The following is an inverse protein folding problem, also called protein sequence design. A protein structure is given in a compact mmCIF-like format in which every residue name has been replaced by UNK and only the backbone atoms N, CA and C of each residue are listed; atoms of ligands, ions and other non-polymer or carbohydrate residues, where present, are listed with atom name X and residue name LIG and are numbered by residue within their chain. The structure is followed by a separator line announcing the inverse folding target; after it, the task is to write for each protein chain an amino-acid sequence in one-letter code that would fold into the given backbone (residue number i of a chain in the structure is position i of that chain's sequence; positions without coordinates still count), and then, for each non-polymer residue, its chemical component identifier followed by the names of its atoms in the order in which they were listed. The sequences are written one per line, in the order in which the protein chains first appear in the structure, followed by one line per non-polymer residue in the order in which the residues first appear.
data_IF_830443705939
#
_entry.id   IF_830443705939
#
_cell.length_a   1.000
_cell.length_b   1.000
_cell.length_c   1.000
_cell.angle_alpha   90.00
_cell.angle_beta   90.00
_cell.angle_gamma   90.00
#
_symmetry.space_group_name_H-M   'P 1'
#
loop_
_entity.id
_entity.type
_entity.pdbx_description
1 polymer ?
#
# COMPACT_ATOMS: atom_id res chain seq x y z
N UNK A 1 11.23 13.31 -13.62
CA UNK A 1 12.28 11.84 -13.60
C UNK A 1 11.28 11.24 -14.77
N UNK A 2 12.13 11.05 -15.97
CA UNK A 2 11.43 9.98 -17.08
C UNK A 2 11.77 8.99 -16.88
N UNK A 3 11.22 8.00 -17.62
CA UNK A 3 11.85 6.32 -17.95
C UNK A 3 13.54 5.69 -17.98
N UNK A 4 13.78 6.72 -18.92
CA UNK A 4 15.51 6.55 -18.59
C UNK A 4 16.27 6.74 -17.94
N UNK A 5 15.78 7.90 -17.16
CA UNK A 5 16.12 8.29 -15.86
C UNK A 5 16.10 7.33 -14.89
N UNK A 6 15.11 7.04 -14.71
CA UNK A 6 14.51 6.04 -13.36
C UNK A 6 15.29 4.63 -13.90
N UNK A 7 15.56 4.07 -14.79
CA UNK A 7 16.08 3.20 -15.37
C UNK A 7 17.13 2.86 -14.97
N UNK A 8 18.08 3.97 -15.25
CA UNK A 8 19.69 4.23 -15.44
C UNK A 8 19.58 4.38 -13.57
N UNK A 9 18.65 5.01 -12.64
CA UNK A 9 19.16 4.79 -10.72
C UNK A 9 19.05 3.03 -10.73
N UNK A 10 18.01 2.31 -11.15
CA UNK A 10 17.43 1.09 -10.80
C UNK A 10 18.53 0.14 -11.32
N UNK A 11 19.34 0.22 -12.29
CA UNK A 11 20.08 -0.18 -13.01
C UNK A 11 22.07 0.24 -12.35
N UNK A 12 22.19 1.28 -11.61
CA UNK A 12 23.65 1.46 -11.34
C UNK A 12 24.29 0.21 -10.92
N UNK A 13 25.44 0.55 -10.94
CA UNK A 13 26.36 -0.19 -9.81
C UNK A 13 27.01 0.50 -8.86
N UNK A 14 26.00 1.54 -8.62
CA UNK A 14 26.41 2.34 -7.27
C UNK A 14 26.61 1.84 -6.09
N UNK A 15 26.75 2.53 -4.64
CA UNK A 15 26.34 2.55 -3.60
C UNK A 15 25.18 2.81 -3.42
N UNK A 16 23.97 2.15 -2.70
CA UNK A 16 22.49 2.26 -2.86
C UNK A 16 22.28 3.37 -1.73
N UNK A 17 23.31 3.17 -0.66
CA UNK A 17 23.25 4.33 0.55
C UNK A 17 23.44 5.48 -0.54
N UNK A 18 24.22 5.89 -1.12
CA UNK A 18 24.42 7.20 -1.79
C UNK A 18 22.39 7.80 -2.13
N UNK A 19 22.12 6.96 -2.44
CA UNK A 19 20.21 7.41 -3.32
C UNK A 19 19.84 7.11 -2.15
N UNK A 20 19.80 6.38 -0.91
CA UNK A 20 18.97 6.43 0.26
C UNK A 20 19.24 7.75 1.09
N UNK A 21 20.16 8.40 0.99
CA UNK A 21 20.68 9.46 1.54
C UNK A 21 20.26 10.71 1.11
N UNK A 22 20.30 10.72 -0.21
CA UNK A 22 19.58 11.93 -0.78
C UNK A 22 18.10 11.88 -0.93
N UNK A 23 17.36 10.50 -1.19
CA UNK A 23 16.12 10.71 -0.79
C UNK A 23 15.19 10.85 0.80
N UNK A 24 16.59 10.50 1.49
CA UNK A 24 16.62 11.31 3.24
C UNK A 24 16.54 12.64 2.99
N UNK A 25 17.10 13.21 2.36
CA UNK A 25 17.26 14.49 2.41
C UNK A 25 15.95 15.90 1.87
N UNK A 26 15.46 15.11 0.86
CA UNK A 26 14.38 15.28 0.06
C UNK A 26 13.04 15.16 1.03
N UNK A 27 13.29 13.89 1.69
CA UNK A 27 11.71 13.61 3.02
C UNK A 27 11.85 14.53 3.74
N UNK A 28 13.20 15.35 4.33
CA UNK A 28 13.40 15.87 5.30
C UNK A 28 13.24 17.39 4.75
N UNK A 29 13.41 17.84 3.66
CA UNK A 29 13.06 19.31 3.33
C UNK A 29 11.57 19.20 2.95
N UNK A 30 11.00 17.92 2.46
CA UNK A 30 9.38 17.99 2.67
C UNK A 30 8.41 17.80 3.35
N UNK A 31 9.17 16.68 4.07
CA UNK A 31 7.79 16.29 4.79
C UNK A 31 8.70 16.22 6.52
N UNK A 32 10.25 16.41 7.02
CA UNK A 32 11.02 16.21 7.95
C UNK A 32 10.72 14.92 8.51
N UNK A 33 10.12 14.90 10.20
CA UNK A 33 9.80 13.82 10.85
C UNK A 33 8.65 13.28 11.06
N UNK A 34 7.92 13.83 10.25
CA UNK A 34 5.93 13.53 10.61
C UNK A 34 5.99 12.58 9.49
N UNK A 35 5.14 11.51 10.60
CA UNK A 35 4.58 10.25 9.81
C UNK A 35 2.85 10.60 10.04
N UNK A 36 2.41 10.15 8.73
CA UNK A 36 0.81 10.02 8.37
C UNK A 36 0.63 8.73 8.76
N UNK A 37 -0.39 8.35 9.84
CA UNK A 37 -0.86 6.82 9.91
C UNK A 37 -2.35 6.94 9.30
N UNK A 38 -2.52 5.95 8.51
CA UNK A 38 -3.58 5.38 7.54
C UNK A 38 -4.41 3.89 8.31
N UNK A 39 -5.54 3.63 8.43
CA UNK A 39 -6.04 2.76 9.32
C UNK A 39 -6.93 2.09 7.81
N UNK A 40 -6.98 1.21 7.59
CA UNK A 40 -7.20 0.56 6.33
C UNK A 40 -8.46 -0.33 6.51
N UNK A 41 -9.69 -1.20 6.18
CA UNK A 41 -10.80 -1.80 6.73
C UNK A 41 -10.91 -2.61 4.96
N UNK A 42 -10.49 -4.31 5.28
CA UNK A 42 -11.06 -4.96 3.93
C UNK A 42 -12.67 -5.04 4.10
N UNK A 43 -13.61 -4.29 3.43
CA UNK A 43 -15.27 -4.00 3.51
C UNK A 43 -15.83 -4.93 2.45
N UNK A 44 -14.95 -5.92 1.96
CA UNK A 44 -15.76 -7.20 0.53
C UNK A 44 -14.18 -8.03 0.59
N UNK A 45 -14.51 -9.40 0.65
CA UNK A 45 -13.48 -10.27 1.00
C UNK A 45 -13.40 -11.50 0.19
N UNK A 46 -12.57 -12.10 -1.20
CA UNK A 46 -12.71 -12.73 -1.74
C UNK A 46 -13.18 -12.78 -3.14
N UNK A 47 -14.02 -12.22 -3.46
CA UNK A 47 -15.00 -11.91 -4.40
C UNK A 47 -14.84 -11.28 -5.53
N UNK A 48 -13.59 -10.87 -6.46
CA UNK A 48 -12.96 -10.22 -7.03
C UNK A 48 -12.80 -11.23 -8.27
N UNK A 49 -13.56 -10.11 -9.38
CA UNK A 49 -13.55 -10.71 -10.43
C UNK A 49 -12.15 -10.83 -11.57
N UNK A 50 -11.11 -10.14 -10.75
CA UNK A 50 -9.73 -10.25 -11.50
C UNK A 50 -8.78 -11.19 -11.06
N UNK A 51 -7.02 -11.23 -12.14
CA UNK A 51 -6.90 -12.57 -12.33
C UNK A 51 -5.59 -12.04 -11.74
N UNK A 52 -5.27 -10.89 -10.91
CA UNK A 52 -4.15 -10.62 -10.25
C UNK A 52 -3.11 -11.65 -10.05
N UNK A 53 -2.29 -12.38 -10.29
CA UNK A 53 -1.28 -13.30 -10.07
C UNK A 53 -0.76 -13.21 -8.49
N UNK A 54 -0.51 -12.22 -7.87
CA UNK A 54 -0.07 -12.03 -6.52
C UNK A 54 -1.18 -11.65 -5.59
N UNK A 55 -2.47 -11.69 -5.58
CA UNK A 55 -3.20 -11.45 -5.34
C UNK A 55 -4.20 -12.47 -4.74
N UNK A 56 -4.29 -12.36 -3.28
CA UNK A 56 -4.97 -13.22 -2.34
C UNK A 56 -6.68 -13.74 -2.58
N UNK A 57 -6.84 -12.66 -3.17
CA UNK A 57 -8.64 -12.26 -2.99
C UNK A 57 -8.57 -12.61 -4.77
N UNK A 58 -7.80 -12.83 -5.52
CA UNK A 58 -8.07 -12.94 -7.24
C UNK A 58 -9.15 -14.01 -7.01
N UNK A 59 -10.04 -14.14 -8.41
CA UNK A 59 -10.83 -15.18 -8.83
C UNK A 59 -10.06 -16.74 -8.75
N UNK A 60 -8.85 -16.40 -9.07
CA UNK A 60 -8.19 -17.96 -9.87
C UNK A 60 -7.65 -18.13 -8.18
N UNK A 61 -7.18 -17.75 -7.41
CA UNK A 61 -6.64 -17.62 -6.03
C UNK A 61 -7.44 -18.71 -4.74
N UNK A 62 -6.41 -19.65 -5.03
CA UNK A 62 -6.91 -20.75 -3.80
C UNK A 62 -6.05 -20.46 -2.15
N UNK A 63 -5.92 -19.64 -1.76
CA UNK A 63 -5.64 -19.32 -0.47
C UNK A 63 -6.44 -19.11 0.27
N UNK A 64 -6.39 -19.55 1.69
CA UNK A 64 -7.09 -19.78 2.62
C UNK A 64 -7.64 -18.31 3.24
N UNK A 65 -8.38 -17.72 2.50
CA UNK A 65 -8.66 -16.15 2.99
C UNK A 65 -10.38 -16.84 3.75
N UNK A 66 -11.02 -15.60 4.19
CA UNK A 66 -12.25 -15.55 4.05
C UNK A 66 -13.09 -14.79 3.06
N UNK A 67 -14.00 -15.23 2.70
CA UNK A 67 -14.48 -14.98 1.70
C UNK A 67 -16.11 -14.61 2.13
N UNK A 68 -16.65 -12.67 1.49
CA UNK A 68 -17.67 -12.72 2.73
C UNK A 68 -17.78 -11.40 1.54
N UNK A 69 -19.50 -10.81 1.30
CA UNK A 69 -20.11 -9.61 0.66
C UNK A 69 -19.53 -8.26 1.49
N UNK A 70 -19.81 -7.50 0.90
CA UNK A 70 -20.07 -6.06 1.37
C UNK A 70 -20.23 -6.09 2.45
N UNK A 71 -19.45 -5.71 3.73
CA UNK A 71 -19.54 -5.65 4.78
C UNK A 71 -21.08 -4.51 5.41
N UNK A 72 -22.45 -4.25 6.01
CA UNK A 72 -23.19 -3.74 6.41
C UNK A 72 -22.66 -2.18 6.98
N UNK A 73 -22.89 -0.99 6.12
CA UNK A 73 -22.51 0.01 6.43
C UNK A 73 -22.50 0.39 7.75
N UNK A 74 -23.15 0.19 7.99
CA UNK A 74 -22.73 0.36 10.26
C UNK A 74 -22.25 0.25 11.02
N UNK A 75 -21.41 -0.84 10.26
CA UNK A 75 -20.42 -1.82 10.20
C UNK A 75 -19.29 -0.99 10.00
N UNK A 76 -18.99 -0.52 9.09
CA UNK A 76 -17.86 0.19 8.35
C UNK A 76 -18.26 0.92 8.82
N UNK A 77 -18.89 2.41 8.80
CA UNK A 77 -18.86 3.51 10.13
C UNK A 77 -18.36 3.05 11.47
N UNK A 78 -18.77 1.90 12.46
CA UNK A 78 -18.57 1.81 13.08
C UNK A 78 -16.79 1.67 13.59
N UNK A 79 -16.32 0.79 12.75
CA UNK A 79 -15.13 0.68 12.74
C UNK A 79 -13.95 2.24 12.04
N UNK A 80 -14.76 3.06 11.18
CA UNK A 80 -14.43 4.07 10.89
C UNK A 80 -14.20 4.85 12.17
N UNK A 81 -14.64 4.93 13.28
CA UNK A 81 -15.27 5.88 14.11
C UNK A 81 -13.85 5.21 15.34
N UNK A 82 -14.04 4.16 15.40
CA UNK A 82 -13.08 3.45 16.05
C UNK A 82 -11.45 3.87 15.65
N UNK A 83 -11.25 3.94 14.30
CA UNK A 83 -9.92 4.30 13.50
C UNK A 83 -9.82 6.01 13.74
N UNK A 84 -10.58 6.31 13.86
CA UNK A 84 -10.23 7.93 13.97
C UNK A 84 -9.97 8.41 15.86
N UNK A 85 -10.40 7.69 16.49
CA UNK A 85 -10.14 7.62 17.99
C UNK A 85 -8.66 7.44 18.36
N UNK A 86 -8.03 6.97 17.36
CA UNK A 86 -6.46 7.34 17.55
C UNK A 86 -5.53 7.82 17.05
#
# INVERSE_FOLDING_TARGET
MNKTEALAILTSGADWWQYYAQAILVKQEKSGNRIRLNTLLNAKSGLCSEDCGYCAQSKDSKAPINRYGLLPKDEIIRKALIAKKK
#
